data_IF_888344909077
#
_entry.id   IF_888344909077
#
_cell.length_a   1.000
_cell.length_b   1.000
_cell.length_c   1.000
_cell.angle_alpha   90.00
_cell.angle_beta   90.00
_cell.angle_gamma   90.00
#
_symmetry.space_group_name_H-M   'P 1'
#
loop_
_entity.id
_entity.type
_entity.pdbx_description
1 polymer ?
#
# COMPACT_ATOMS: atom_id res chain seq x y z
N UNK A 1 15.54 12.88 9.34
CA UNK A 1 14.38 12.91 9.35
C UNK A 1 14.24 13.07 7.74
N UNK A 2 13.31 11.90 7.12
CA UNK A 2 13.09 11.13 6.05
C UNK A 2 12.74 12.30 5.31
N UNK A 3 12.71 12.70 3.88
CA UNK A 3 12.12 14.26 3.12
C UNK A 3 11.19 14.07 2.69
N UNK A 4 9.99 14.02 2.68
CA UNK A 4 8.50 13.30 2.52
C UNK A 4 8.68 13.50 0.93
N UNK A 5 9.60 14.43 0.31
CA UNK A 5 9.88 14.14 -1.14
C UNK A 5 10.47 13.06 -1.71
N UNK A 6 11.23 12.58 -0.76
CA UNK A 6 11.95 11.58 -1.05
C UNK A 6 11.11 9.78 -0.65
N UNK A 7 10.01 10.11 0.05
CA UNK A 7 8.92 9.45 0.69
C UNK A 7 7.94 8.95 -0.68
N UNK A 8 7.39 10.26 -1.29
CA UNK A 8 6.76 10.50 -2.14
C UNK A 8 7.06 9.74 -3.42
N UNK A 9 8.55 9.95 -3.68
CA UNK A 9 9.12 9.33 -5.05
C UNK A 9 9.68 7.82 -5.17
N UNK A 10 9.88 7.21 -3.38
CA UNK A 10 10.29 5.80 -3.27
C UNK A 10 8.40 5.41 -3.28
N UNK A 11 7.20 5.90 -2.74
CA UNK A 11 6.16 5.02 -3.19
C UNK A 11 5.91 5.03 -4.45
N UNK A 12 5.97 6.10 -5.30
CA UNK A 12 5.64 5.98 -6.58
C UNK A 12 6.64 4.94 -7.63
N UNK A 13 7.70 4.88 -7.32
CA UNK A 13 8.90 3.93 -7.97
C UNK A 13 8.41 2.42 -7.65
N UNK A 14 8.01 1.93 -6.17
CA UNK A 14 7.22 1.09 -5.85
C UNK A 14 6.17 0.80 -5.92
N UNK A 15 5.57 1.31 -6.70
CA UNK A 15 3.74 0.86 -7.09
C UNK A 15 4.01 0.71 -8.59
N UNK A 16 5.14 1.29 -9.62
CA UNK A 16 5.34 1.19 -10.63
C UNK A 16 6.13 -0.59 -10.68
N UNK A 17 6.94 -0.49 -10.05
CA UNK A 17 7.43 -1.92 -9.31
C UNK A 17 6.84 -3.43 -9.46
N UNK A 18 5.97 -3.36 -8.41
CA UNK A 18 5.05 -3.77 -7.92
C UNK A 18 4.02 -4.38 -9.41
N UNK A 19 3.45 -3.24 -9.90
CA UNK A 19 2.65 -3.56 -11.38
C UNK A 19 3.53 -3.92 -12.40
N UNK A 20 4.86 -3.78 -12.99
CA UNK A 20 5.82 -4.47 -13.64
C UNK A 20 5.95 -5.81 -13.43
N UNK A 21 6.30 -6.19 -12.02
CA UNK A 21 5.85 -7.54 -11.18
C UNK A 21 5.25 -8.32 -12.04
N UNK A 22 3.94 -7.88 -12.21
CA UNK A 22 2.54 -8.64 -12.05
C UNK A 22 1.84 -8.66 -10.70
N UNK A 23 2.18 -7.79 -9.64
CA UNK A 23 1.69 -8.03 -8.27
C UNK A 23 0.35 -6.82 -7.84
N UNK A 24 0.53 -6.08 -9.02
CA UNK A 24 -1.09 -4.72 -8.88
C UNK A 24 -1.45 -4.95 -10.11
N UNK A 25 -2.24 -4.32 -10.41
CA UNK A 25 -3.36 -4.36 -11.62
C UNK A 25 -4.03 -2.94 -11.74
N UNK A 26 -5.58 -2.84 -12.50
CA UNK A 26 -6.10 -1.62 -11.69
C UNK A 26 -6.41 -1.73 -10.56
N UNK A 27 -6.35 -2.82 -9.98
CA UNK A 27 -7.00 -3.11 -8.18
C UNK A 27 -5.09 -2.81 -7.73
N UNK A 28 -5.42 -2.57 -5.65
CA UNK A 28 -4.00 -2.61 -4.95
C UNK A 28 -4.06 -1.38 -4.82
N UNK A 29 -2.98 -1.33 -3.45
CA UNK A 29 -2.31 -0.02 -3.30
C UNK A 29 -1.12 0.10 -2.41
N UNK A 30 -0.42 0.94 -2.35
CA UNK A 30 0.67 0.81 -1.22
C UNK A 30 0.45 2.16 -0.31
N UNK A 31 0.93 2.19 0.71
CA UNK A 31 0.98 3.45 1.68
C UNK A 31 1.93 3.48 2.42
N UNK A 32 2.72 4.74 3.15
CA UNK A 32 3.56 4.43 3.64
C UNK A 32 3.16 5.55 5.04
N UNK A 33 3.78 5.35 5.95
CA UNK A 33 3.58 6.29 6.96
C UNK A 33 4.35 7.46 7.14
N UNK A 34 4.07 8.90 7.25
CA UNK A 34 4.64 9.73 7.12
C UNK A 34 5.57 10.12 8.66
N UNK A 35 6.66 10.02 8.41
CA UNK A 35 7.37 10.43 9.80
C UNK A 35 6.85 11.33 10.87
N UNK A 36 6.68 10.76 12.17
CA UNK A 36 6.09 12.01 13.07
C UNK A 36 4.99 12.57 13.03
N UNK A 37 4.04 11.67 12.30
CA UNK A 37 3.10 12.47 12.50
C UNK A 37 1.84 11.16 12.08
N UNK A 38 0.47 11.41 12.42
CA UNK A 38 -0.82 10.50 12.48
C UNK A 38 -1.10 10.69 11.07
N UNK A 39 -0.19 10.56 10.07
CA UNK A 39 -0.58 10.57 8.19
C UNK A 39 -0.37 9.42 7.75
N UNK A 40 -0.41 8.92 6.71
CA UNK A 40 -0.13 8.19 5.68
C UNK A 40 -0.58 8.64 4.07
N UNK A 41 1.03 8.39 3.46
CA UNK A 41 0.91 8.67 1.92
C UNK A 41 0.42 7.46 1.35
N UNK A 42 -0.27 7.76 0.50
CA UNK A 42 -0.80 6.98 -0.42
C UNK A 42 -1.06 6.96 -1.87
N UNK A 43 -1.59 5.87 -2.90
CA UNK A 43 -1.55 5.95 -4.05
C UNK A 43 -3.11 6.71 -4.06
N UNK A 44 -3.35 7.97 -5.33
CA UNK A 44 -5.05 8.09 -5.42
C UNK A 44 -5.50 7.29 -6.24
N UNK A 45 -7.19 7.06 -5.70
CA UNK A 45 -7.64 6.17 -6.47
C UNK A 45 -7.66 6.16 -7.90
N UNK A 46 -7.82 7.62 -8.95
CA UNK A 46 -8.01 7.87 -10.14
C UNK A 46 -7.13 7.57 -11.08
N UNK A 47 -5.81 6.95 -10.78
CA UNK A 47 -4.34 6.92 -11.05
C UNK A 47 -3.71 5.59 -11.43
N UNK A 48 -3.29 5.22 -12.92
CA UNK A 48 -2.81 4.07 -12.66
C UNK A 48 -1.82 3.60 -12.05
N UNK A 49 -1.52 2.75 -11.45
CA UNK A 49 -0.36 2.37 -10.48
C UNK A 49 1.25 2.13 -11.44
N UNK A 50 0.85 1.44 -12.75
CA UNK A 50 1.93 2.26 -14.15
C UNK A 50 2.46 3.29 -14.38
N UNK A 51 1.57 4.03 -13.96
CA UNK A 51 2.13 5.42 -14.36
C UNK A 51 1.99 7.05 -13.18
N UNK A 52 1.58 6.31 -12.03
CA UNK A 52 1.73 7.37 -11.04
C UNK A 52 3.09 7.74 -10.65
N UNK A 53 2.89 9.19 -10.04
CA UNK A 53 4.04 9.94 -10.00
C UNK A 53 4.02 10.37 -8.23
N UNK A 54 5.13 11.03 -8.31
CA UNK A 54 5.05 11.48 -6.52
C UNK A 54 4.36 12.57 -6.30
N UNK A 55 4.10 13.43 -6.89
CA UNK A 55 3.24 13.96 -7.41
C UNK A 55 1.52 14.08 -7.11
N UNK A 56 1.44 13.02 -7.61
CA UNK A 56 -0.34 12.57 -7.67
C UNK A 56 -0.43 11.69 -6.05
N UNK A 57 0.65 11.95 -5.22
CA UNK A 57 0.38 11.03 -3.90
C UNK A 57 -0.25 11.53 -3.11
N UNK A 58 -1.53 10.76 -2.56
CA UNK A 58 -2.45 11.62 -1.47
C UNK A 58 -2.23 11.46 0.33
N UNK A 59 -2.60 12.13 1.25
CA UNK A 59 -2.28 12.41 2.28
C UNK A 59 -3.29 12.12 2.96
N UNK A 60 -3.59 10.99 3.75
CA UNK A 60 -5.08 10.51 4.27
C UNK A 60 -4.16 10.54 5.82
N UNK A 61 -5.31 10.93 6.97
CA UNK A 61 -5.07 10.29 8.55
C UNK A 61 -5.60 8.88 8.70
N UNK A 62 -5.25 8.74 10.06
CA UNK A 62 -5.29 7.10 10.59
C UNK A 62 -7.20 7.17 10.62
N UNK A 63 -7.77 7.48 10.72
CA UNK A 63 -8.82 7.68 10.24
C UNK A 63 -9.84 7.55 8.81
N UNK A 64 -8.82 7.64 8.01
CA UNK A 64 -9.01 7.25 6.81
C UNK A 64 -9.54 9.02 6.08
N UNK A 65 -9.90 9.81 6.67
CA UNK A 65 -10.23 11.19 6.18
C UNK A 65 -8.77 11.79 5.44
N UNK A 66 -9.18 12.16 4.02
CA UNK A 66 -8.27 13.11 3.37
C UNK A 66 -7.81 14.41 3.75
N UNK A 67 -6.12 14.39 4.01
CA UNK A 67 -5.86 15.54 4.41
C UNK A 67 -5.22 16.89 3.31
N UNK A 68 -4.76 16.25 2.04
CA UNK A 68 -3.80 16.48 1.42
C UNK A 68 -3.83 15.86 0.08
N UNK A 69 -4.42 16.38 -0.98
CA UNK A 69 -3.79 15.82 -2.56
C UNK A 69 -4.92 16.51 -3.44
N UNK A 70 -4.80 15.77 -4.92
CA UNK A 70 -5.41 16.68 -5.55
C UNK A 70 -6.66 15.85 -6.37
N UNK A 71 -6.17 13.98 -5.29
CA UNK A 71 -7.55 13.36 -5.61
C UNK A 71 -8.08 12.43 -4.11
N UNK A 72 -8.93 11.99 -4.84
CA UNK A 72 -9.39 11.20 -3.36
C UNK A 72 -8.06 9.84 -3.17
N UNK A 73 -8.22 9.50 -2.14
CA UNK A 73 -8.26 8.40 -1.40
C UNK A 73 -8.82 6.99 -1.94
N UNK A 74 -8.13 5.72 -2.30
CA UNK A 74 -8.89 4.59 -2.49
C UNK A 74 -9.88 3.93 -1.67
N UNK A 75 -11.19 4.02 -1.62
CA UNK A 75 -12.15 3.47 -0.71
C UNK A 75 -11.57 2.54 0.39
N UNK A 76 -10.51 1.52 0.18
CA UNK A 76 -10.00 1.01 0.87
C UNK A 76 -8.88 1.45 1.90
N UNK A 77 -8.63 2.71 1.66
CA UNK A 77 -7.97 3.70 2.51
C UNK A 77 -7.52 2.93 3.84
N UNK A 78 -9.17 2.62 4.68
CA UNK A 78 -9.26 2.37 5.96
C UNK A 78 -8.63 0.94 6.83
N UNK A 79 -8.13 -0.10 5.54
CA UNK A 79 -7.30 -1.15 5.81
C UNK A 79 -5.98 -0.96 6.04
N UNK A 80 -5.67 0.69 5.71
CA UNK A 80 -3.66 0.54 5.68
C UNK A 80 -3.61 1.70 6.67
N UNK A 81 -4.91 2.56 6.95
CA UNK A 81 -5.14 3.26 8.42
C UNK A 81 -5.32 2.75 9.37
N UNK A 82 -5.75 1.58 9.34
CA UNK A 82 -6.24 0.79 10.80
C UNK A 82 -4.99 -0.08 11.01
N UNK A 83 -4.21 -0.32 10.17
CA UNK A 83 -3.26 -1.17 10.32
C UNK A 83 -1.80 -0.05 11.46
N UNK A 84 -1.89 1.05 10.71
CA UNK A 84 -0.74 2.40 11.31
C UNK A 84 -1.37 2.42 12.71
N UNK A 85 -2.50 2.59 12.71
CA UNK A 85 -3.22 3.06 14.23
C UNK A 85 -2.86 1.92 15.19
N UNK A 86 -3.27 0.85 15.02
CA UNK A 86 -2.82 -0.24 16.12
C UNK A 86 -1.54 -0.87 16.26
N UNK A 87 -0.55 -0.67 14.82
CA UNK A 87 1.09 -1.05 15.05
C UNK A 87 2.11 0.11 14.62
N UNK A 88 2.89 0.80 15.71
CA UNK A 88 3.67 1.75 15.44
C UNK A 88 4.92 1.10 15.00
N UNK A 89 5.67 -0.07 14.67
CA UNK A 89 6.36 -0.46 13.84
C UNK A 89 5.93 -0.68 12.54
N UNK A 90 4.62 -0.79 12.18
CA UNK A 90 4.65 -0.98 10.69
C UNK A 90 4.73 0.79 10.06
N UNK A 91 5.50 0.38 9.02
CA UNK A 91 6.01 2.09 8.25
C UNK A 91 5.71 1.74 7.11
N UNK A 92 5.08 0.74 6.72
CA UNK A 92 4.62 0.88 5.04
C UNK A 92 3.32 -0.44 4.87
N UNK A 93 2.09 -0.79 4.24
CA UNK A 93 1.11 -1.33 3.79
C UNK A 93 1.02 -1.34 2.22
N UNK A 94 0.87 -2.57 1.89
CA UNK A 94 0.88 -2.94 0.39
C UNK A 94 -0.07 -4.09 0.45
N UNK A 95 -1.26 -3.62 -0.14
CA UNK A 95 -2.94 -4.26 -0.29
C UNK A 95 -2.49 -4.81 -1.95
N UNK A 96 -2.55 -5.81 -1.88
CA UNK A 96 -3.07 -6.69 -3.50
C UNK A 96 -3.63 -7.61 -3.80
N UNK A 97 -4.16 -8.01 -4.76
CA UNK A 97 -5.00 -8.76 -5.57
C UNK A 97 -4.60 -9.76 -6.40
N UNK A 98 -3.65 -10.34 -5.89
CA UNK A 98 -2.90 -11.95 -6.09
C UNK A 98 -3.99 -12.82 -6.50
N UNK A 99 -3.47 -13.06 -7.84
CA UNK A 99 -4.87 -14.46 -8.10
C UNK A 99 -4.66 -15.42 -7.35
N UNK A 100 -3.33 -16.03 -7.28
CA UNK A 100 -3.07 -17.21 -6.14
C UNK A 100 -4.16 -17.08 -5.08
N UNK A 101 -3.53 -16.34 -4.16
CA UNK A 101 -3.65 -15.94 -3.02
C UNK A 101 -4.78 -15.53 -2.69
N UNK A 102 -5.52 -14.70 -3.67
CA UNK A 102 -7.40 -14.65 -3.58
C UNK A 102 -7.70 -15.82 -3.33
N UNK A 103 -7.38 -17.11 -4.50
CA UNK A 103 -7.47 -18.41 -4.75
C UNK A 103 -7.79 -18.72 -3.25
N UNK A 104 -6.71 -18.91 -2.64
CA UNK A 104 -6.46 -19.75 -1.12
C UNK A 104 -7.42 -18.65 -0.21
N UNK A 105 -7.66 -17.85 -0.86
CA UNK A 105 -8.82 -16.98 0.73
C UNK A 105 -10.08 -17.62 0.25
N UNK A 106 -10.38 -17.77 -0.70
CA UNK A 106 -11.87 -18.84 -1.18
C UNK A 106 -12.11 -19.82 -0.33
N UNK A 107 -10.76 -21.14 -0.65
CA UNK A 107 -11.19 -22.50 0.08
C UNK A 107 -11.12 -22.26 1.77
N UNK A 108 -11.96 -22.59 2.48
CA UNK A 108 -12.34 -22.99 3.51
C UNK A 108 -10.63 -24.02 4.48
N UNK A 109 -9.32 -23.34 4.12
CA UNK A 109 -8.17 -24.26 4.16
C UNK A 109 -7.62 -23.26 5.00
N UNK A 110 -6.71 -23.93 6.35
CA UNK A 110 -5.97 -23.11 6.86
C UNK A 110 -4.89 -22.89 5.43
N UNK A 111 -4.06 -21.61 5.50
CA UNK A 111 -2.96 -20.94 4.69
C UNK A 111 -1.17 -22.23 5.75
N UNK A 112 -1.33 -23.18 5.30
CA UNK A 112 0.22 -24.04 5.08
C UNK A 112 0.90 -23.25 4.71
N UNK A 113 2.32 -23.31 5.83
CA UNK A 113 3.81 -22.81 4.95
C UNK A 113 4.36 -23.90 4.31
N UNK A 114 4.07 -23.36 2.79
CA UNK A 114 4.79 -24.31 2.05
C UNK A 114 5.65 -23.43 1.63
N UNK A 115 7.11 -23.93 1.64
CA UNK A 115 8.35 -22.78 1.12
C UNK A 115 9.39 -24.25 0.88
N UNK A 116 9.37 -23.98 -0.90
CA UNK A 116 10.71 -24.02 -1.25
C UNK A 116 11.84 -23.50 -1.01
N UNK A 117 11.68 -22.09 -1.07
CA UNK A 117 12.40 -20.95 -0.59
C UNK A 117 12.45 -20.13 0.86
N UNK A 118 13.74 -20.64 1.73
CA UNK A 118 13.51 -20.56 2.85
C UNK A 118 13.88 -19.20 3.16
N UNK A 119 13.33 -18.23 2.62
CA UNK A 119 13.24 -16.96 2.71
C UNK A 119 11.59 -16.22 2.85
N UNK A 120 10.46 -17.14 2.68
CA UNK A 120 9.51 -16.32 2.48
C UNK A 120 8.25 -16.15 3.72
N UNK A 121 8.65 -16.36 4.59
CA UNK A 121 7.97 -15.90 5.94
C UNK A 121 8.91 -15.22 7.10
N UNK A 122 9.94 -14.56 6.54
CA UNK A 122 11.06 -13.70 7.31
C UNK A 122 11.03 -12.26 6.56
#
# INVERSE_FOLDING_TARGET
>A
MTDLSELKMKLAMSSRMLFNAGLVDYSGHISARIPGSDHLLILPHPISRATVKSEDMVVSDFEGKLVEGKYNAPSEVFINARAYKSRDDIQSVAHLHNHMVATLTMVDKPFFPASSNPGAFF
#
